data_IF_782294447652
#
_entry.id   IF_782294447652
#
_cell.length_a   1.000
_cell.length_b   1.000
_cell.length_c   1.000
_cell.angle_alpha   90.00
_cell.angle_beta   90.00
_cell.angle_gamma   90.00
#
_symmetry.space_group_name_H-M   'P 1'
#
loop_
_entity.id
_entity.type
_entity.pdbx_description
1 polymer ?
#
# COMPACT_ATOMS: atom_id res chain seq x y z
N UNK A 1 4.69 -13.91 -40.21
CA UNK A 1 4.13 -13.27 -38.85
C UNK A 1 4.74 -12.43 -38.12
N UNK A 2 4.97 -11.32 -38.58
CA UNK A 2 5.90 -10.17 -37.42
C UNK A 2 5.33 -10.19 -36.52
N UNK A 3 6.50 -10.95 -35.24
CA UNK A 3 5.75 -10.69 -33.86
C UNK A 3 6.66 -9.24 -33.38
N UNK A 4 6.08 -8.14 -32.79
CA UNK A 4 6.59 -6.90 -32.48
C UNK A 4 6.69 -6.85 -31.00
N UNK A 5 5.91 -7.90 -30.20
CA UNK A 5 6.22 -7.71 -28.95
C UNK A 5 6.52 -8.89 -28.29
N UNK A 6 7.21 -9.56 -29.00
CA UNK A 6 7.53 -11.12 -28.39
C UNK A 6 8.12 -10.80 -26.99
N UNK A 7 7.49 -11.51 -26.12
CA UNK A 7 8.46 -11.99 -24.55
C UNK A 7 9.92 -12.81 -25.14
N UNK A 8 11.28 -11.87 -24.41
CA UNK A 8 12.27 -12.42 -24.36
C UNK A 8 12.01 -14.19 -24.34
N UNK A 9 12.62 -15.12 -25.13
CA UNK A 9 12.65 -16.15 -25.38
C UNK A 9 14.15 -17.32 -23.80
N UNK A 10 14.64 -16.26 -23.47
CA UNK A 10 15.08 -16.54 -21.93
C UNK A 10 14.34 -16.63 -20.85
N UNK A 11 13.68 -15.25 -20.96
CA UNK A 11 12.58 -15.44 -19.58
C UNK A 11 11.58 -16.26 -20.07
N UNK A 12 11.02 -16.75 -20.84
CA UNK A 12 9.93 -17.94 -21.38
C UNK A 12 10.57 -18.90 -20.98
N UNK A 13 11.75 -19.40 -21.13
CA UNK A 13 12.30 -20.54 -20.71
C UNK A 13 12.41 -20.48 -19.32
N UNK A 14 12.86 -19.58 -18.94
CA UNK A 14 13.43 -19.76 -17.26
C UNK A 14 11.72 -20.36 -16.65
N UNK A 15 10.70 -19.02 -16.84
CA UNK A 15 9.58 -18.84 -16.44
C UNK A 15 8.63 -20.27 -16.66
N UNK A 16 8.65 -20.83 -17.51
CA UNK A 16 8.10 -22.06 -17.90
C UNK A 16 9.21 -23.30 -17.14
N UNK A 17 9.86 -23.27 -16.79
CA UNK A 17 10.64 -24.41 -16.23
C UNK A 17 10.38 -23.73 -14.62
N UNK A 18 10.59 -22.77 -14.08
CA UNK A 18 9.68 -22.15 -12.83
C UNK A 18 8.30 -22.62 -12.56
N UNK A 19 7.18 -22.63 -13.59
CA UNK A 19 5.98 -22.85 -13.43
C UNK A 19 5.26 -24.41 -13.72
N UNK A 20 6.06 -24.79 -14.41
CA UNK A 20 6.25 -26.66 -14.27
C UNK A 20 6.81 -27.28 -13.39
N UNK A 21 7.31 -26.85 -12.29
CA UNK A 21 7.55 -27.51 -10.93
C UNK A 21 6.09 -27.28 -10.06
N UNK A 22 5.32 -28.07 -9.98
CA UNK A 22 4.14 -28.15 -9.17
C UNK A 22 4.33 -27.63 -7.67
N UNK A 23 5.55 -28.96 -6.93
CA UNK A 23 5.65 -28.12 -5.73
C UNK A 23 6.45 -26.89 -5.57
N UNK A 24 7.28 -26.24 -6.28
CA UNK A 24 7.46 -25.02 -5.92
C UNK A 24 5.66 -24.27 -6.26
N UNK A 25 5.18 -24.20 -7.23
CA UNK A 25 3.81 -23.23 -7.20
C UNK A 25 3.39 -23.62 -5.63
N UNK A 26 2.48 -24.85 -5.15
CA UNK A 26 2.17 -24.93 -3.77
C UNK A 26 3.17 -24.53 -2.67
N UNK A 27 4.33 -24.57 -2.78
CA UNK A 27 4.87 -23.90 -1.71
C UNK A 27 5.00 -22.36 -1.85
N UNK A 28 5.55 -21.99 -2.74
CA UNK A 28 5.02 -20.50 -3.07
C UNK A 28 4.15 -19.85 -2.53
N UNK A 29 2.85 -20.37 -3.09
CA UNK A 29 1.82 -19.71 -3.17
C UNK A 29 1.03 -19.89 -1.39
N UNK A 30 1.35 -20.71 -0.92
CA UNK A 30 1.12 -20.59 1.07
C UNK A 30 2.08 -19.57 1.37
N UNK A 31 3.90 -19.19 1.38
CA UNK A 31 4.56 -19.03 1.58
C UNK A 31 4.22 -17.38 1.94
N UNK A 32 3.70 -17.44 0.41
CA UNK A 32 3.30 -15.68 -0.14
C UNK A 32 2.25 -15.32 0.60
N UNK A 33 1.31 -15.83 0.72
CA UNK A 33 -0.07 -15.72 1.52
C UNK A 33 -0.02 -15.45 2.82
N UNK A 34 1.13 -16.19 3.39
CA UNK A 34 1.04 -16.34 5.06
C UNK A 34 2.17 -14.55 5.08
N UNK A 35 3.11 -14.94 4.56
CA UNK A 35 3.80 -13.65 4.41
C UNK A 35 2.53 -12.01 3.86
N UNK A 36 2.19 -12.22 3.10
CA UNK A 36 1.36 -10.86 2.17
C UNK A 36 0.41 -10.64 3.65
N UNK A 37 -0.08 -11.79 4.69
CA UNK A 37 -1.06 -11.78 5.64
C UNK A 37 -0.67 -10.80 6.78
N UNK A 38 0.55 -11.28 7.25
CA UNK A 38 1.69 -10.96 8.15
C UNK A 38 1.90 -9.91 8.26
N UNK A 39 2.44 -9.28 6.99
CA UNK A 39 2.56 -7.75 7.06
C UNK A 39 1.34 -6.92 6.79
N UNK A 40 0.34 -7.28 6.35
CA UNK A 40 -1.20 -6.56 6.12
C UNK A 40 -1.59 -6.56 7.21
N UNK A 41 -1.54 -7.33 8.09
CA UNK A 41 -2.03 -7.62 9.55
C UNK A 41 -0.97 -6.54 10.81
N UNK A 42 0.24 -6.75 10.72
CA UNK A 42 0.80 -6.03 11.12
C UNK A 42 0.72 -4.00 10.76
N UNK A 43 0.57 -4.36 9.62
CA UNK A 43 0.48 -2.71 8.88
C UNK A 43 -0.85 -2.09 9.06
N UNK A 44 -2.13 -3.13 9.17
CA UNK A 44 -3.66 -2.47 9.54
C UNK A 44 -3.69 -1.67 10.86
N UNK A 45 -2.80 -3.14 11.93
CA UNK A 45 -3.30 -2.09 13.29
C UNK A 45 -2.03 -1.31 13.91
N UNK A 46 -0.89 -0.89 13.14
CA UNK A 46 -0.39 -0.06 13.26
C UNK A 46 -1.11 1.83 12.66
N UNK A 47 -2.14 1.08 11.51
CA UNK A 47 -2.87 2.13 11.23
C UNK A 47 -3.76 2.54 12.21
N UNK A 48 -4.46 1.45 12.45
CA UNK A 48 -5.49 1.34 13.78
C UNK A 48 -4.96 2.20 14.50
N UNK A 49 -3.93 2.11 15.53
CA UNK A 49 -3.67 2.79 16.49
C UNK A 49 -3.42 4.45 16.14
N UNK A 50 -3.23 5.09 15.26
CA UNK A 50 -3.65 6.08 14.91
C UNK A 50 -5.02 6.75 14.48
N UNK A 51 -5.95 6.04 14.57
CA UNK A 51 -6.97 6.11 13.94
C UNK A 51 -7.23 6.10 12.67
N UNK A 52 -7.08 5.75 11.72
CA UNK A 52 -7.13 5.18 10.72
C UNK A 52 -7.45 3.81 9.93
N UNK A 53 -8.72 3.88 10.17
CA UNK A 53 -9.67 2.98 8.97
C UNK A 53 -9.04 2.70 8.00
N UNK A 54 -8.93 0.68 7.71
CA UNK A 54 -8.45 0.57 6.12
C UNK A 54 -10.06 -0.26 5.86
N UNK A 55 -10.18 -0.36 4.72
CA UNK A 55 -11.25 -1.39 3.93
C UNK A 55 -10.96 -2.65 4.53
N UNK A 56 -11.63 -3.64 4.75
CA UNK A 56 -11.57 -5.28 5.17
C UNK A 56 -11.23 -6.13 3.39
N UNK A 57 -10.24 -6.23 3.38
CA UNK A 57 -9.24 -7.12 2.17
C UNK A 57 -9.20 -8.44 2.26
N UNK A 58 -9.24 -9.12 1.22
CA UNK A 58 -8.88 -10.49 1.28
C UNK A 58 -7.51 -10.86 0.63
N UNK A 59 -7.01 -9.90 0.06
CA UNK A 59 -6.12 -9.97 -1.31
C UNK A 59 -5.54 -8.74 -1.69
N UNK A 60 -4.55 -8.78 -2.53
CA UNK A 60 -3.89 -7.36 -2.66
C UNK A 60 -2.62 -6.98 -2.10
N UNK A 61 -2.03 -5.81 -2.78
CA UNK A 61 -0.39 -5.65 -2.23
C UNK A 61 -0.38 -4.52 -0.94
N UNK A 62 -1.43 -3.97 -1.18
CA UNK A 62 -1.71 -3.26 -0.38
C UNK A 62 -2.70 -3.06 0.14
N UNK A 63 -3.53 -1.86 1.54
CA UNK A 63 -4.60 -1.61 2.06
C UNK A 63 -5.45 -0.11 1.70
N UNK A 64 -6.15 -0.18 1.39
CA UNK A 64 -7.11 0.74 1.01
C UNK A 64 -7.40 1.55 2.37
N UNK A 65 -6.82 3.04 3.10
CA UNK A 65 -6.77 3.59 4.06
C UNK A 65 -7.85 4.77 4.10
N UNK A 66 -8.70 4.98 4.95
CA UNK A 66 -9.67 6.27 5.29
C UNK A 66 -9.12 7.12 6.26
N UNK A 67 -8.52 8.42 5.48
CA UNK A 67 -7.71 9.21 6.34
C UNK A 67 -8.69 10.80 5.95
N UNK A 68 -10.21 10.64 5.91
CA UNK A 68 -10.73 11.80 5.66
C UNK A 68 -10.56 12.29 6.69
N UNK A 69 -10.92 12.15 8.16
CA UNK A 69 -10.33 12.80 8.97
C UNK A 69 -9.44 14.18 9.35
N UNK A 70 -8.76 13.73 8.38
CA UNK A 70 -7.10 14.24 8.29
C UNK A 70 -7.15 15.17 7.84
N UNK A 71 -8.16 15.62 6.34
CA UNK A 71 -8.11 16.31 6.00
C UNK A 71 -8.79 17.81 5.70
N UNK A 72 -8.50 18.68 5.65
CA UNK A 72 -9.17 20.06 5.59
C UNK A 72 -8.64 21.36 4.10
N UNK A 73 -9.49 21.84 3.81
CA UNK A 73 -10.86 21.22 3.58
C UNK A 73 -11.18 19.73 2.92
N UNK A 74 -12.61 19.22 3.32
CA UNK A 74 -12.76 18.01 2.63
C UNK A 74 -13.00 17.83 1.38
N UNK A 75 -12.00 18.00 0.62
CA UNK A 75 -12.62 17.88 -1.11
C UNK A 75 -10.91 17.49 -1.58
N UNK A 76 -10.71 17.43 -2.94
CA UNK A 76 -9.79 16.94 -3.56
C UNK A 76 -8.31 17.58 -3.40
N UNK A 77 -8.11 19.31 -3.02
CA UNK A 77 -7.25 19.77 -2.61
C UNK A 77 -6.67 19.47 -1.10
N UNK A 78 -7.67 19.37 -0.26
CA UNK A 78 -7.52 19.00 1.01
C UNK A 78 -6.69 17.57 1.31
N UNK A 79 -7.07 16.18 0.28
CA UNK A 79 -6.56 15.08 -0.23
C UNK A 79 -4.86 15.65 -0.80
N UNK A 80 -4.89 16.40 -1.42
CA UNK A 80 -3.74 16.80 -2.03
C UNK A 80 -2.10 17.79 -1.16
N UNK A 81 -3.49 18.19 -0.51
CA UNK A 81 -2.43 18.78 1.01
C UNK A 81 -1.82 17.88 1.89
N UNK A 82 -2.62 16.95 2.41
CA UNK A 82 -2.60 15.84 2.76
C UNK A 82 -1.44 14.96 2.56
N UNK A 83 -1.45 14.23 1.35
CA UNK A 83 -0.72 14.04 0.97
C UNK A 83 0.68 14.25 0.33
N UNK A 84 1.32 15.61 0.29
CA UNK A 84 2.25 16.40 0.11
C UNK A 84 3.10 16.43 1.54
N UNK A 85 2.39 16.34 2.68
CA UNK A 85 2.39 16.13 3.76
C UNK A 85 3.29 14.74 4.39
N UNK A 86 2.30 13.90 3.70
CA UNK A 86 3.10 12.58 3.79
C UNK A 86 4.65 12.13 3.11
N UNK A 87 4.29 12.87 1.80
CA UNK A 87 5.35 12.65 1.06
C UNK A 87 6.93 13.25 1.48
N UNK A 88 6.29 14.48 2.12
CA UNK A 88 7.37 15.70 2.16
C UNK A 88 8.01 15.42 3.34
N UNK A 89 7.10 15.83 4.62
CA UNK A 89 6.97 15.52 5.90
C UNK A 89 7.55 13.99 5.98
N UNK A 90 6.73 13.23 5.99
CA UNK A 90 7.06 12.00 6.70
C UNK A 90 7.93 11.31 5.92
N UNK A 91 8.23 11.15 4.34
CA UNK A 91 8.56 10.78 3.32
C UNK A 91 8.43 9.31 3.23
N UNK A 92 7.11 9.16 3.58
CA UNK A 92 6.40 8.34 2.58
C UNK A 92 5.59 8.80 1.38
N UNK A 93 5.49 7.77 0.54
CA UNK A 93 4.58 7.81 -0.57
C UNK A 93 4.10 6.74 -1.10
N UNK A 94 2.60 7.83 -0.56
CA UNK A 94 1.24 6.79 -1.01
C UNK A 94 0.51 7.37 -2.01
N UNK A 95 -0.52 6.67 -2.20
CA UNK A 95 -1.25 7.24 -3.82
C UNK A 95 -2.45 7.52 -2.88
N UNK A 96 -3.13 9.16 -3.20
CA UNK A 96 -4.06 9.37 -3.03
C UNK A 96 -5.15 9.02 -4.21
N UNK A 97 -6.29 8.98 -3.37
CA UNK A 97 -7.92 8.46 -4.02
C UNK A 97 -8.38 9.09 -5.10
N UNK A 98 -8.22 10.39 -5.49
CA UNK A 98 -8.28 11.19 -6.65
C UNK A 98 -7.36 10.35 -7.68
N UNK A 99 -6.33 10.22 -7.54
CA UNK A 99 -5.42 9.60 -8.91
C UNK A 99 -5.94 7.83 -9.27
N UNK A 100 -6.90 7.55 -8.57
CA UNK A 100 -7.54 5.95 -8.46
C UNK A 100 -8.96 6.42 -8.74
N UNK A 101 -9.41 7.46 -9.34
CA UNK A 101 -10.92 8.14 -9.83
C UNK A 101 -11.60 7.80 -8.50
N UNK A 102 -11.52 7.66 -7.11
CA UNK A 102 -12.26 7.64 -6.13
C UNK A 102 -13.18 9.25 -5.39
N UNK A 103 -13.93 9.08 -5.67
CA UNK A 103 -15.29 9.83 -5.85
C UNK A 103 -15.53 10.54 -4.08
N UNK A 104 -14.94 10.16 -3.43
CA UNK A 104 -14.96 10.56 -2.04
C UNK A 104 -13.28 10.82 -1.73
N UNK A 105 -12.99 12.19 -1.29
CA UNK A 105 -11.86 12.33 -0.88
C UNK A 105 -10.99 11.71 0.76
N UNK A 106 -10.26 11.76 0.21
CA UNK A 106 -9.13 11.40 1.64
C UNK A 106 -8.90 9.53 1.98
N UNK A 107 -9.19 9.17 0.82
CA UNK A 107 -9.01 7.70 0.96
C UNK A 107 -7.44 7.44 0.37
N UNK A 108 -6.61 6.63 0.53
CA UNK A 108 -5.19 6.56 0.42
C UNK A 108 -5.07 4.97 0.11
N UNK A 109 -4.35 4.64 -0.85
CA UNK A 109 -3.96 3.53 -1.53
C UNK A 109 -2.20 3.25 -0.92
N UNK A 110 -2.29 2.40 0.31
CA UNK A 110 -0.59 2.20 1.02
C UNK A 110 -0.58 0.88 1.13
N UNK A 111 0.87 0.59 -0.27
CA UNK A 111 1.50 -0.19 -0.21
C UNK A 111 2.44 -1.06 1.04
N UNK A 112 1.95 -2.30 1.25
CA UNK A 112 3.01 -2.33 2.98
C UNK A 112 4.16 -3.77 2.10
N UNK A 113 3.79 -4.45 0.72
CA UNK A 113 4.75 -5.38 0.28
C UNK A 113 5.98 -5.63 -0.42
N UNK A 114 6.52 -4.24 0.01
CA UNK A 114 8.05 -3.38 -0.40
C UNK A 114 9.09 -3.54 1.04
N UNK A 115 8.42 -3.46 2.26
CA UNK A 115 8.65 -3.07 3.67
C UNK A 115 9.07 -4.28 4.09
N UNK A 116 10.08 -4.37 4.84
CA UNK A 116 10.10 -5.67 5.97
C UNK A 116 9.67 -5.37 6.93
N UNK A 117 9.56 -6.23 7.82
CA UNK A 117 8.33 -6.21 9.14
C UNK A 117 8.76 -5.17 10.55
N UNK A 118 10.28 -4.92 10.14
CA UNK A 118 11.19 -4.28 11.05
C UNK A 118 10.99 -2.69 10.51
N UNK A 119 10.27 -2.25 9.56
CA UNK A 119 10.23 -1.23 8.77
C UNK A 119 8.94 -0.81 9.41
N UNK A 120 7.90 -1.41 9.72
CA UNK A 120 6.27 -1.03 10.08
C UNK A 120 6.17 0.10 10.87
N UNK A 121 6.91 -0.16 12.18
CA UNK A 121 7.00 0.44 13.08
C UNK A 121 7.82 2.41 12.65
N UNK A 122 7.92 2.40 11.75
CA UNK A 122 9.04 3.11 11.50
C UNK A 122 8.32 4.20 10.72
N UNK A 123 7.38 3.71 10.25
CA UNK A 123 6.25 4.03 8.68
C UNK A 123 5.04 4.30 9.34
N UNK A 124 4.89 3.79 10.55
CA UNK A 124 3.54 4.40 11.34
C UNK A 124 3.99 5.20 12.13
N UNK A 125 5.52 5.36 12.51
CA UNK A 125 5.91 6.96 13.60
C UNK A 125 5.52 7.95 12.34
N UNK A 126 6.33 8.00 11.65
CA UNK A 126 6.60 8.63 10.17
C UNK A 126 4.93 9.27 9.78
N UNK A 127 3.90 8.36 9.64
CA UNK A 127 2.33 8.66 9.92
C UNK A 127 1.88 9.23 11.15
N UNK A 128 2.43 9.23 12.59
CA UNK A 128 1.81 9.75 13.06
C UNK A 128 2.59 10.99 13.39
N UNK A 129 3.38 11.45 13.07
CA UNK A 129 4.01 13.02 12.93
C UNK A 129 2.66 13.80 12.00
N UNK A 130 2.74 12.78 11.16
CA UNK A 130 1.48 14.06 10.09
C UNK A 130 0.22 14.05 10.75
N UNK A 131 -0.13 12.92 11.34
CA UNK A 131 -1.85 12.67 11.82
C UNK A 131 -1.46 13.80 13.30
N UNK A 132 -0.68 14.14 14.14
CA UNK A 132 -0.31 14.88 14.87
C UNK A 132 -0.77 16.40 14.56
N UNK A 133 0.06 16.63 13.52
CA UNK A 133 0.15 18.08 12.80
C UNK A 133 -1.39 17.98 12.37
N UNK A 134 -2.38 17.15 11.25
CA UNK A 134 -3.53 17.91 11.11
C UNK A 134 -4.48 17.99 12.35
N UNK A 135 -4.52 17.09 13.40
CA UNK A 135 -5.65 17.09 14.48
C UNK A 135 -5.02 18.28 15.13
N UNK A 136 -3.93 18.94 15.22
CA UNK A 136 -3.49 20.14 16.38
C UNK A 136 -4.46 21.46 16.01
N UNK A 137 -5.88 22.16 16.96
CA UNK A 137 -5.83 23.17 16.65
C UNK A 137 -5.04 24.30 16.08
N UNK A 138 -5.26 24.69 14.79
CA UNK A 138 -5.32 26.34 14.72
C UNK A 138 -5.79 26.99 14.87
#
# INVERSE_FOLDING_TARGET
MTRFTSVSAPTQRLVTSMLSDTTYIKSYTERNRERLRVMYDLFVEGLKELGIGCTKSSGGLYCWCDMSGLIRPYNEKGELDLWDKLLNVAKINVTPGSSCHCIEPGWFRCCFTTLDEDDIPVVIERIRLVVETCKSPS
#
